data_IF_980906871217
#
_entry.id   IF_980906871217
#
_cell.length_a   1.000
_cell.length_b   1.000
_cell.length_c   1.000
_cell.angle_alpha   90.00
_cell.angle_beta   90.00
_cell.angle_gamma   90.00
#
_symmetry.space_group_name_H-M   'P 1'
#
loop_
_entity.id
_entity.type
_entity.pdbx_description
1 polymer ?
#
# COMPACT_ATOMS: atom_id res chain seq x y z
N UNK A 1 16.24 7.30 6.39
CA UNK A 1 14.90 7.60 6.26
C UNK A 1 14.51 8.04 7.59
N UNK A 2 14.74 7.87 8.74
CA UNK A 2 14.31 8.38 9.78
C UNK A 2 14.57 9.78 9.47
N UNK A 3 15.97 10.09 9.64
CA UNK A 3 15.77 12.07 9.69
C UNK A 3 14.91 12.56 8.61
N UNK A 4 14.51 12.16 7.48
CA UNK A 4 14.12 12.64 6.69
C UNK A 4 12.44 12.52 7.13
N UNK A 5 11.98 11.27 7.22
CA UNK A 5 10.58 11.55 8.19
C UNK A 5 10.50 12.44 9.54
N UNK A 6 11.43 12.92 10.45
CA UNK A 6 11.49 13.54 11.38
C UNK A 6 11.41 15.06 11.13
N UNK A 7 12.09 15.43 9.83
CA UNK A 7 12.31 16.69 8.92
C UNK A 7 11.04 17.27 8.80
N UNK A 8 10.63 16.21 7.50
CA UNK A 8 8.79 16.40 7.73
C UNK A 8 7.95 16.48 8.20
N UNK A 9 8.35 15.56 9.29
CA UNK A 9 7.31 15.55 10.62
C UNK A 9 6.86 17.35 11.20
N UNK A 10 8.53 17.66 11.20
CA UNK A 10 8.26 19.24 11.31
C UNK A 10 7.76 20.73 10.52
N UNK A 11 7.78 20.33 8.97
CA UNK A 11 7.17 21.02 7.82
C UNK A 11 5.82 20.59 8.43
N UNK A 12 5.11 19.71 8.64
CA UNK A 12 3.83 19.70 8.74
C UNK A 12 3.53 20.51 10.09
N UNK A 13 3.93 20.51 11.13
CA UNK A 13 3.93 21.21 12.60
C UNK A 13 3.67 22.36 11.92
N UNK A 14 4.51 22.86 11.03
CA UNK A 14 5.11 24.34 11.03
C UNK A 14 4.06 24.69 10.28
N UNK A 15 3.11 24.02 9.53
CA UNK A 15 2.22 24.24 8.48
C UNK A 15 0.63 23.89 8.74
N UNK A 16 1.06 23.65 10.67
CA UNK A 16 -0.17 23.92 11.50
C UNK A 16 -1.13 22.34 11.38
N UNK A 17 -0.05 21.51 10.89
CA UNK A 17 -0.56 20.10 10.94
C UNK A 17 -0.61 19.46 12.62
N UNK A 18 -2.22 19.31 13.20
CA UNK A 18 -2.04 18.69 14.46
C UNK A 18 -2.56 17.52 14.77
N UNK A 19 -1.84 16.31 15.72
CA UNK A 19 -2.70 15.49 16.16
C UNK A 19 -4.26 14.70 15.99
N UNK A 20 -4.70 14.26 14.68
CA UNK A 20 -5.87 13.87 14.75
C UNK A 20 -6.92 14.65 13.32
N UNK A 21 -5.84 15.44 12.82
CA UNK A 21 -6.13 16.00 11.39
C UNK A 21 -5.81 15.34 10.41
N UNK A 22 -6.72 15.08 9.22
CA UNK A 22 -6.74 14.48 7.97
C UNK A 22 -5.36 15.28 7.53
N UNK A 23 -4.75 14.42 6.80
CA UNK A 23 -4.07 14.98 5.59
C UNK A 23 -3.82 13.80 4.38
N UNK A 24 -4.44 14.24 3.29
CA UNK A 24 -5.27 13.45 1.94
C UNK A 24 -2.87 13.78 1.36
N UNK A 25 -2.80 12.74 1.02
CA UNK A 25 -1.42 12.19 -0.23
C UNK A 25 -2.07 12.34 -1.37
N UNK A 26 -1.56 12.47 -2.28
CA UNK A 26 -1.71 12.21 -3.44
C UNK A 26 -0.25 12.43 -4.51
N UNK A 27 0.27 11.51 -4.55
CA UNK A 27 1.75 11.38 -5.08
C UNK A 27 1.91 10.07 -5.55
N UNK A 28 3.19 10.37 -6.74
CA UNK A 28 3.64 9.16 -7.65
C UNK A 28 4.44 8.54 -6.18
N UNK A 29 4.89 6.93 -6.82
CA UNK A 29 5.45 6.07 -6.00
C UNK A 29 6.84 6.52 -5.78
N UNK A 30 7.02 7.66 -4.68
CA UNK A 30 8.66 7.61 -4.68
C UNK A 30 8.56 7.88 -3.29
N UNK A 31 10.21 8.01 -2.69
CA UNK A 31 10.31 8.16 -0.98
C UNK A 31 9.73 8.90 -0.57
N UNK A 32 9.65 10.13 -0.99
CA UNK A 32 8.84 11.18 -0.28
C UNK A 32 7.47 10.70 0.01
N UNK A 33 6.54 9.98 -0.72
CA UNK A 33 5.67 9.68 -0.40
C UNK A 33 5.28 8.46 0.81
N UNK A 34 6.60 7.77 1.18
CA UNK A 34 6.09 6.75 2.43
C UNK A 34 7.00 7.44 3.90
N UNK A 35 8.47 9.20 3.05
CA UNK A 35 8.28 9.71 4.49
C UNK A 35 6.83 10.72 4.97
N UNK A 36 6.10 10.78 4.12
CA UNK A 36 4.51 11.65 4.01
C UNK A 36 3.83 10.60 4.93
N UNK A 37 3.50 9.71 4.42
CA UNK A 37 3.03 8.82 5.61
C UNK A 37 3.50 8.62 6.95
N UNK A 38 4.92 8.20 6.83
CA UNK A 38 5.28 7.80 7.99
C UNK A 38 5.29 9.18 8.95
N UNK A 39 5.59 10.84 8.89
CA UNK A 39 5.81 11.51 9.43
C UNK A 39 4.32 12.06 9.63
N UNK A 40 3.03 11.92 8.67
CA UNK A 40 1.76 11.83 9.68
C UNK A 40 1.61 11.23 10.59
N UNK A 41 1.88 9.76 10.85
CA UNK A 41 2.02 8.57 11.66
C UNK A 41 2.93 9.30 12.66
N UNK A 42 3.70 9.30 13.14
CA UNK A 42 5.07 9.91 14.05
C UNK A 42 3.85 11.46 14.54
N UNK A 43 3.64 11.95 14.23
CA UNK A 43 2.92 13.43 14.62
C UNK A 43 1.01 13.23 15.11
N UNK A 44 0.74 11.73 14.98
CA UNK A 44 -0.34 11.26 15.32
C UNK A 44 -1.28 11.84 14.30
N UNK A 45 -1.02 12.67 13.07
CA UNK A 45 -2.73 12.98 12.04
C UNK A 45 -2.66 11.73 11.40
N UNK A 46 -3.90 11.93 11.12
CA UNK A 46 -4.19 10.87 10.17
C UNK A 46 -4.33 10.86 8.53
N UNK A 47 -3.63 10.19 8.24
CA UNK A 47 -3.21 10.16 6.55
C UNK A 47 -4.60 9.31 5.83
N UNK A 48 -4.80 9.98 4.50
CA UNK A 48 -5.56 9.21 3.62
C UNK A 48 -4.82 9.36 2.23
N UNK A 49 -4.18 7.93 1.96
CA UNK A 49 -3.28 8.10 0.56
C UNK A 49 -4.53 7.90 -0.69
N UNK A 50 -4.33 9.42 -1.90
CA UNK A 50 -4.79 8.57 -2.98
C UNK A 50 -4.27 8.50 -4.19
N UNK A 51 -4.77 7.24 -4.64
CA UNK A 51 -4.14 6.40 -5.93
C UNK A 51 -4.01 7.44 -6.95
N UNK A 52 -2.84 7.82 -7.30
CA UNK A 52 -2.39 8.73 -8.54
C UNK A 52 -3.24 8.59 -9.67
N UNK A 53 -3.78 7.81 -10.35
CA UNK A 53 -5.01 7.36 -11.21
C UNK A 53 -6.51 8.04 -10.93
N UNK A 54 -6.84 8.25 -9.64
CA UNK A 54 -7.89 9.36 -9.17
C UNK A 54 -8.13 10.19 -10.49
N UNK A 55 -9.66 10.70 -10.96
CA UNK A 55 -10.01 11.90 -11.62
C UNK A 55 -9.94 13.16 -10.36
N UNK A 56 -9.69 14.19 -10.92
CA UNK A 56 -10.07 15.07 -10.05
C UNK A 56 -11.52 15.36 -9.00
N UNK A 57 -12.67 14.73 -9.67
CA UNK A 57 -14.13 14.53 -8.88
C UNK A 57 -14.06 13.59 -7.49
N UNK A 58 -13.34 12.73 -8.26
CA UNK A 58 -12.80 11.52 -6.72
C UNK A 58 -12.06 11.57 -5.73
N UNK A 59 -10.80 12.87 -6.29
CA UNK A 59 -10.41 13.05 -5.36
C UNK A 59 -11.31 14.18 -4.36
N UNK A 60 -12.16 14.98 -4.85
CA UNK A 60 -13.06 15.96 -4.26
C UNK A 60 -13.56 15.31 -3.23
N UNK A 61 -14.73 14.05 -3.74
CA UNK A 61 -15.26 13.34 -2.77
C UNK A 61 -14.50 12.97 -1.83
N UNK A 62 -13.34 12.49 -1.76
CA UNK A 62 -12.73 12.40 -0.11
C UNK A 62 -12.27 12.83 0.43
N UNK A 63 -12.01 14.13 -0.04
CA UNK A 63 -11.33 15.46 0.50
C UNK A 63 -12.58 15.95 1.72
N UNK A 64 -13.55 16.13 1.06
CA UNK A 64 -15.01 16.38 1.48
C UNK A 64 -15.30 15.38 2.72
N UNK A 65 -15.54 13.75 2.21
CA UNK A 65 -14.91 12.93 3.34
C UNK A 65 -14.99 12.86 4.58
N UNK A 66 -13.24 12.89 4.04
CA UNK A 66 -12.07 12.75 5.48
C UNK A 66 -12.38 13.97 6.31
N UNK A 67 -12.92 15.26 5.54
CA UNK A 67 -13.19 16.07 6.27
C UNK A 67 -11.55 16.78 6.02
N UNK A 68 -10.91 16.86 4.84
CA UNK A 68 -9.64 17.35 4.63
C UNK A 68 -9.05 18.59 4.96
N UNK A 69 -7.89 19.16 5.67
CA UNK A 69 -7.48 20.49 5.56
C UNK A 69 -6.21 20.68 4.80
N UNK A 70 -5.57 19.45 4.93
CA UNK A 70 -3.88 19.79 4.24
C UNK A 70 -4.00 18.27 3.43
N UNK A 71 -3.08 18.79 1.81
CA UNK A 71 -2.67 17.92 1.02
C UNK A 71 -1.48 17.79 0.78
N UNK A 72 -0.87 16.81 0.33
CA UNK A 72 0.80 16.66 0.40
C UNK A 72 0.48 15.93 -0.92
N UNK A 73 0.99 16.47 -2.55
CA UNK A 73 1.49 15.83 -4.01
C UNK A 73 2.52 16.13 -4.72
N UNK A 74 2.26 16.33 -5.70
CA UNK A 74 3.43 16.33 -6.66
C UNK A 74 3.19 17.40 -7.86
N UNK A 75 4.21 18.36 -8.48
CA UNK A 75 3.95 18.78 -9.51
C UNK A 75 3.42 17.96 -10.90
N UNK A 76 4.24 16.88 -10.61
CA UNK A 76 3.52 15.47 -11.57
C UNK A 76 4.73 14.22 -11.26
N UNK A 77 3.84 13.28 -11.81
CA UNK A 77 4.39 11.59 -11.39
C UNK A 77 4.53 11.13 -12.89
N UNK A 78 5.44 9.78 -13.02
CA UNK A 78 5.74 9.25 -14.16
C UNK A 78 5.09 7.66 -14.22
N UNK A 79 4.16 7.48 -15.46
CA UNK A 79 3.69 6.09 -15.64
C UNK A 79 3.59 5.84 -16.94
N UNK A 80 4.85 4.62 -16.84
CA UNK A 80 5.35 4.58 -18.09
C UNK A 80 6.06 5.98 -19.20
N UNK A 81 5.75 6.03 -19.97
CA UNK A 81 5.71 7.00 -20.87
C UNK A 81 4.99 8.38 -20.84
N UNK A 82 4.25 8.40 -19.78
CA UNK A 82 2.95 9.48 -19.77
C UNK A 82 3.63 10.27 -18.27
N UNK A 83 3.87 11.59 -18.25
CA UNK A 83 3.94 12.40 -17.21
C UNK A 83 2.35 12.76 -16.54
N UNK A 84 2.12 12.57 -15.40
CA UNK A 84 0.89 12.99 -14.89
C UNK A 84 0.46 13.68 -14.13
N UNK A 85 -0.42 14.78 -14.86
CA UNK A 85 0.14 16.14 -13.64
C UNK A 85 -0.75 16.37 -12.35
N UNK A 86 -0.22 16.10 -11.76
CA UNK A 86 -0.87 15.42 -10.07
C UNK A 86 -1.13 17.18 -9.72
N UNK A 87 -0.39 18.19 -9.90
CA UNK A 87 -1.04 19.25 -9.07
C UNK A 87 -2.01 19.97 -9.89
N UNK A 88 -1.63 19.69 -11.23
CA UNK A 88 -3.42 20.17 -12.12
C UNK A 88 -4.21 19.72 -11.61
N UNK A 89 -4.20 18.19 -11.13
CA UNK A 89 -5.39 17.47 -10.91
C UNK A 89 -6.36 17.94 -9.87
N UNK A 90 -5.29 17.72 -8.70
CA UNK A 90 -5.71 18.49 -6.98
C UNK A 90 -6.14 20.43 -7.34
N UNK A 91 -5.29 20.87 -8.46
CA UNK A 91 -5.93 21.97 -7.89
C UNK A 91 -7.40 22.31 -9.12
N UNK A 92 -7.76 20.99 -9.96
CA UNK A 92 -9.17 21.27 -10.96
C UNK A 92 -10.29 20.08 -9.23
N UNK A 93 -9.50 19.80 -8.70
CA UNK A 93 -10.03 18.62 -7.69
C UNK A 93 -10.89 20.04 -6.16
N UNK A 94 -9.68 21.26 -6.16
CA UNK A 94 -10.85 21.83 -5.31
C UNK A 94 -10.99 23.30 -5.82
N UNK A 95 -11.85 23.21 -6.83
CA UNK A 95 -12.90 24.44 -7.43
C UNK A 95 -13.88 24.56 -6.79
N UNK A 96 -14.25 25.60 -5.82
CA UNK A 96 -14.96 25.79 -5.11
C UNK A 96 -14.61 25.64 -3.67
N UNK A 97 -13.74 24.61 -3.16
CA UNK A 97 -13.30 24.29 -2.40
C UNK A 97 -12.75 24.86 -0.99
N UNK A 98 -13.47 25.23 0.11
CA UNK A 98 -13.00 26.36 1.46
C UNK A 98 -12.15 25.93 2.46
N UNK A 99 -11.95 24.47 2.69
CA UNK A 99 -11.54 23.94 3.54
C UNK A 99 -10.12 23.49 3.94
N UNK A 100 -9.45 23.42 2.69
CA UNK A 100 -8.25 23.23 2.77
C UNK A 100 -7.11 24.45 2.86
N UNK A 101 -6.57 23.94 4.08
CA UNK A 101 -5.31 25.19 4.43
C UNK A 101 -4.24 25.33 4.15
N UNK A 102 -3.68 23.96 3.74
CA UNK A 102 -2.18 23.92 3.04
C UNK A 102 -2.10 22.98 1.88
N UNK A 103 -1.52 23.37 1.26
CA UNK A 103 -1.15 22.23 -0.09
C UNK A 103 0.19 22.04 -0.17
N UNK A 104 1.28 20.72 -0.10
CA UNK A 104 3.06 20.93 0.03
C UNK A 104 2.91 20.13 -1.37
N UNK A 105 3.83 20.82 -2.04
CA UNK A 105 4.04 20.53 -3.36
C UNK A 105 5.15 19.68 -3.17
N UNK A 106 5.66 18.73 -4.08
CA UNK A 106 7.10 17.76 -3.85
C UNK A 106 7.04 18.17 -5.26
N UNK A 107 8.36 18.63 -5.73
CA UNK A 107 9.26 18.50 -7.01
C UNK A 107 9.33 16.96 -7.68
N UNK A 108 8.90 16.55 -8.76
CA UNK A 108 8.86 15.31 -9.31
C UNK A 108 9.26 15.45 -10.79
N UNK A 109 8.74 15.83 -11.24
CA UNK A 109 8.94 15.75 -12.89
C UNK A 109 9.31 16.71 -13.46
N UNK A 110 9.25 18.17 -12.72
CA UNK A 110 9.25 19.51 -12.74
C UNK A 110 8.64 20.06 -13.88
N UNK A 111 7.27 19.70 -13.72
CA UNK A 111 6.56 20.52 -14.81
C UNK A 111 6.00 21.91 -14.10
N UNK A 112 5.94 22.85 -15.31
CA UNK A 112 5.04 23.85 -14.41
C UNK A 112 3.81 23.79 -13.83
N UNK A 113 3.66 24.43 -12.41
CA UNK A 113 2.57 24.50 -11.82
C UNK A 113 1.80 25.61 -11.35
N UNK A 114 0.54 25.68 -11.41
CA UNK A 114 0.12 26.92 -10.48
C UNK A 114 0.49 26.63 -9.22
N UNK A 115 0.94 27.94 -8.18
CA UNK A 115 1.10 27.85 -6.78
C UNK A 115 -0.03 28.91 -6.03
N UNK A 116 -0.86 28.95 -5.28
CA UNK A 116 -1.92 29.90 -4.72
C UNK A 116 -1.39 30.20 -3.52
N UNK A 117 -0.90 31.62 -3.82
CA UNK A 117 -0.02 32.41 -2.61
C UNK A 117 -1.18 31.88 -1.20
N UNK A 118 -0.66 31.93 -0.38
CA UNK A 118 -0.73 31.52 0.94
C UNK A 118 -1.45 30.51 1.06
N UNK A 119 -1.83 29.64 0.31
CA UNK A 119 -2.21 28.02 0.55
C UNK A 119 -1.52 27.34 -0.12
N UNK A 120 -0.73 27.53 -1.20
CA UNK A 120 0.50 26.08 -1.58
C UNK A 120 1.45 26.71 -1.52
N UNK A 121 2.30 25.36 -1.12
CA UNK A 121 4.11 25.80 -0.48
C UNK A 121 5.05 24.39 -1.25
N UNK A 122 6.09 24.40 -1.55
CA UNK A 122 7.07 23.87 -1.99
C UNK A 122 7.57 22.99 -1.22
N UNK A 123 7.57 21.51 -1.08
CA UNK A 123 8.44 20.85 -0.14
C UNK A 123 9.60 20.68 0.01
N UNK A 124 10.41 21.52 -0.76
CA UNK A 124 11.83 21.78 -0.93
C UNK A 124 12.08 22.59 -0.17
N UNK A 125 11.28 23.84 -0.51
CA UNK A 125 11.80 24.95 0.63
C UNK A 125 10.88 24.72 2.03
N UNK A 126 10.15 23.96 2.33
CA UNK A 126 9.64 23.87 3.87
C UNK A 126 10.83 23.41 4.03
N UNK A 127 11.19 22.00 3.71
CA UNK A 127 12.77 21.25 4.20
C UNK A 127 14.07 22.19 4.52
N UNK A 128 14.18 23.21 4.02
CA UNK A 128 15.13 23.85 4.05
C UNK A 128 15.01 24.88 4.97
N UNK A 129 13.91 25.12 5.29
CA UNK A 129 13.72 26.19 6.40
C UNK A 129 13.68 25.55 7.57
N UNK A 130 13.40 24.41 8.13
CA UNK A 130 13.95 23.41 8.92
C UNK A 130 15.37 23.25 8.96
N UNK A 131 15.91 22.66 8.27
CA UNK A 131 17.30 22.55 8.36
C UNK A 131 17.72 23.72 8.52
N UNK A 132 17.03 24.88 8.48
CA UNK A 132 18.17 26.27 8.88
C UNK A 132 17.56 26.40 10.03
N UNK A 133 16.55 26.09 10.76
CA UNK A 133 16.62 26.38 11.98
C UNK A 133 17.21 25.69 12.82
N UNK A 134 17.71 24.48 12.37
CA UNK A 134 18.86 23.71 13.22
C UNK A 134 17.84 22.29 14.00
N UNK A 135 17.19 21.85 13.19
CA UNK A 135 15.48 20.84 14.05
C UNK A 135 16.38 19.94 14.43
N UNK A 136 16.43 19.59 16.00
CA UNK A 136 16.20 18.15 16.50
C UNK A 136 15.09 17.25 15.84
N UNK A 137 15.49 16.25 16.61
CA UNK A 137 14.40 14.95 15.78
C UNK A 137 13.28 15.37 16.36
N UNK A 138 12.33 15.34 16.19
CA UNK A 138 10.71 15.07 16.16
C UNK A 138 10.35 14.07 17.16
N UNK A 139 9.80 13.93 18.24
CA UNK A 139 10.06 13.03 18.90
C UNK A 139 8.59 12.22 18.33
N UNK A 140 8.45 11.07 18.64
CA UNK A 140 7.02 10.72 18.09
C UNK A 140 5.77 11.04 19.19
N UNK A 141 4.74 11.16 18.30
CA UNK A 141 3.53 11.90 19.94
C UNK A 141 2.71 10.61 20.33
N UNK A 142 2.19 10.89 21.15
CA UNK A 142 2.12 9.82 22.35
C UNK A 142 0.40 8.99 22.14
N UNK A 143 0.19 8.06 21.31
CA UNK A 143 -0.69 7.57 20.93
C UNK A 143 -1.42 6.33 21.45
N UNK A 144 -2.82 6.44 21.38
CA UNK A 144 -3.42 5.49 22.34
C UNK A 144 -3.87 4.47 21.08
N UNK A 145 -3.46 3.17 21.53
CA UNK A 145 -3.62 2.44 21.13
C UNK A 145 -4.74 1.75 19.65
N UNK A 146 -6.22 2.50 19.80
CA UNK A 146 -7.25 2.50 19.24
C UNK A 146 -7.16 3.95 18.31
N UNK A 147 -6.10 4.46 18.59
CA UNK A 147 -6.21 6.09 17.79
C UNK A 147 -6.39 5.73 16.68
N UNK A 148 -7.28 6.55 15.42
CA UNK A 148 -6.89 6.44 14.00
C UNK A 148 -5.65 6.33 13.67
N UNK A 149 -5.00 5.23 12.63
CA UNK A 149 -3.74 5.72 11.81
C UNK A 149 -3.89 6.45 10.44
N UNK A 150 -5.18 5.64 10.11
CA UNK A 150 -5.48 5.93 8.49
C UNK A 150 -7.00 5.85 8.10
N UNK A 151 -7.43 6.86 6.82
CA UNK A 151 -8.61 6.24 6.28
C UNK A 151 -8.22 5.54 4.82
N UNK A 152 -8.88 4.83 4.32
CA UNK A 152 -8.10 3.81 2.94
C UNK A 152 -9.58 4.09 2.39
N UNK A 153 -9.70 4.78 1.28
CA UNK A 153 -11.31 4.33 0.13
C UNK A 153 -11.22 3.57 -0.49
N UNK A 154 -12.38 2.61 -0.49
CA UNK A 154 -13.07 1.50 -1.38
C UNK A 154 -13.63 1.96 -1.96
N UNK A 155 -14.15 1.42 -3.28
CA UNK A 155 -15.09 1.71 -3.99
C UNK A 155 -16.08 0.94 -3.15
N UNK A 156 -17.09 1.71 -2.69
CA UNK A 156 -18.19 1.08 -2.01
C UNK A 156 -19.42 0.69 -3.39
N UNK A 157 -19.98 -0.63 -2.33
CA UNK A 157 -21.06 -1.06 -3.34
C UNK A 157 -22.05 0.11 -3.56
N UNK A 158 -22.37 1.14 -2.82
CA UNK A 158 -23.24 2.14 -3.32
C UNK A 158 -22.79 3.38 -4.27
N UNK A 159 -21.19 3.14 -4.54
CA UNK A 159 -21.24 4.15 -5.72
C UNK A 159 -20.75 5.33 -4.75
N UNK A 160 -20.51 5.34 -3.47
CA UNK A 160 -20.35 6.18 -2.57
C UNK A 160 -18.79 5.51 -1.91
N UNK A 161 -17.38 6.36 -2.05
CA UNK A 161 -16.62 6.07 -1.72
C UNK A 161 -16.78 5.55 0.06
N UNK A 162 -16.22 4.17 0.44
CA UNK A 162 -16.49 3.84 1.72
C UNK A 162 -14.62 4.31 2.47
N UNK A 163 -14.74 4.75 3.90
CA UNK A 163 -13.59 5.45 4.06
C UNK A 163 -13.15 4.19 5.08
N UNK A 164 -12.27 3.54 4.97
CA UNK A 164 -11.65 2.04 5.99
C UNK A 164 -11.22 3.15 6.89
N UNK A 165 -10.79 2.61 8.02
CA UNK A 165 -10.32 3.07 9.63
C UNK A 165 -9.17 2.31 10.23
N UNK A 166 -8.29 2.33 9.98
CA UNK A 166 -7.10 1.09 10.61
C UNK A 166 -6.70 1.70 11.77
N UNK A 167 -6.77 1.22 13.09
CA UNK A 167 -6.29 2.08 14.40
C UNK A 167 -3.96 1.38 14.38
N UNK A 168 -3.55 2.28 15.01
CA UNK A 168 -2.19 2.12 15.34
C UNK A 168 -1.77 1.13 15.67
N UNK A 169 -1.87 0.77 17.01
CA UNK A 169 -1.43 -0.75 17.65
C UNK A 169 -1.95 -1.84 16.66
N UNK A 170 -3.27 -2.12 16.90
CA UNK A 170 -3.40 -3.40 15.95
C UNK A 170 -3.20 -3.90 14.64
N UNK A 171 -3.37 -2.54 14.31
CA UNK A 171 -2.65 -2.37 12.51
C UNK A 171 -1.57 -2.82 12.31
N UNK A 172 -0.50 -2.82 12.71
CA UNK A 172 1.20 -2.29 12.98
C UNK A 172 1.39 -3.87 13.89
N UNK A 173 0.63 -3.95 14.52
CA UNK A 173 0.94 -5.61 15.21
C UNK A 173 1.05 -6.39 13.76
N UNK A 174 -0.26 -6.55 13.62
CA UNK A 174 -0.41 -7.38 12.48
C UNK A 174 0.15 -7.34 11.18
N UNK A 175 0.58 -6.07 10.43
CA UNK A 175 1.14 -5.92 9.03
C UNK A 175 2.39 -6.59 9.66
N UNK A 176 3.36 -6.44 10.81
CA UNK A 176 5.05 -6.93 10.97
C UNK A 176 4.58 -8.47 11.11
N UNK A 177 3.75 -8.78 11.95
CA UNK A 177 3.41 -10.56 12.00
C UNK A 177 3.36 -10.91 11.05
N UNK A 178 2.66 -10.68 9.99
CA UNK A 178 1.82 -11.48 8.83
C UNK A 178 3.16 -11.32 7.21
N UNK A 179 3.76 -10.15 7.69
CA UNK A 179 4.75 -9.58 6.96
C UNK A 179 6.49 -11.19 7.28
N UNK A 180 6.51 -10.96 8.37
CA UNK A 180 7.66 -11.42 9.03
C UNK A 180 6.93 -12.76 8.89
N UNK A 181 6.07 -13.89 9.15
CA UNK A 181 5.80 -14.85 9.13
C UNK A 181 5.39 -15.47 7.67
N UNK A 182 4.64 -14.97 7.26
CA UNK A 182 4.49 -15.09 5.43
C UNK A 182 5.58 -15.08 4.84
N UNK A 183 6.27 -14.13 4.52
CA UNK A 183 7.61 -14.32 3.49
C UNK A 183 8.56 -14.74 4.41
N UNK A 184 8.60 -15.49 5.59
CA UNK A 184 9.66 -15.32 6.65
C UNK A 184 11.50 -14.57 6.54
N UNK A 185 10.37 -13.25 6.48
CA UNK A 185 11.30 -12.42 6.48
C UNK A 185 12.47 -12.57 6.91
N UNK A 186 14.02 -12.08 6.47
CA UNK A 186 15.42 -12.34 7.11
C UNK A 186 16.06 -10.74 7.04
N UNK A 187 16.94 -10.30 8.01
CA UNK A 187 17.53 -9.27 8.13
C UNK A 187 18.25 -9.30 6.79
N UNK A 188 18.49 -8.20 5.96
CA UNK A 188 19.16 -7.39 4.90
C UNK A 188 18.09 -8.48 3.66
N UNK A 189 17.36 -8.81 3.67
CA UNK A 189 16.57 -9.52 2.52
C UNK A 189 15.65 -8.19 2.05
N UNK A 190 15.53 -7.84 0.58
CA UNK A 190 15.35 -6.99 0.01
C UNK A 190 14.05 -7.22 -0.79
N UNK A 191 12.60 -7.17 0.17
CA UNK A 191 11.48 -7.05 -0.80
C UNK A 191 10.76 -6.09 -1.66
N UNK A 192 10.51 -6.64 -2.39
CA UNK A 192 9.53 -5.75 -3.44
C UNK A 192 8.51 -6.26 -3.52
N UNK A 193 7.11 -5.16 -2.89
CA UNK A 193 6.21 -5.37 -3.76
C UNK A 193 5.89 -4.65 -4.42
N UNK A 194 5.04 -4.99 -5.71
CA UNK A 194 4.90 -3.86 -7.30
C UNK A 194 3.84 -3.27 -6.69
N UNK A 195 3.00 -3.58 -5.74
CA UNK A 195 1.44 -2.47 -6.00
C UNK A 195 2.10 -0.75 -5.34
N UNK A 196 0.60 -0.21 -4.96
CA UNK A 196 0.99 1.19 -4.92
C UNK A 196 0.32 1.39 -3.60
N UNK A 197 1.07 2.35 -3.15
CA UNK A 197 0.58 3.25 -2.15
C UNK A 197 -0.83 3.69 -1.30
N UNK A 198 -0.93 4.15 -2.62
CA UNK A 198 -2.54 4.41 -2.54
C UNK A 198 -4.06 3.28 -2.34
N UNK A 199 -3.57 1.87 -2.21
CA UNK A 199 -4.17 0.94 -1.96
C UNK A 199 -3.44 0.09 -0.81
N UNK A 200 -4.55 -0.58 -0.01
CA UNK A 200 -4.08 -1.49 1.18
C UNK A 200 -2.81 -2.13 1.03
N UNK A 201 -2.63 -2.77 0.23
CA UNK A 201 -1.18 -3.34 -0.37
C UNK A 201 0.56 -2.66 0.23
N UNK A 202 0.18 -1.72 -0.74
CA UNK A 202 1.70 -0.71 -0.61
C UNK A 202 1.36 -0.33 1.06
N UNK A 203 0.17 0.15 1.65
CA UNK A 203 0.37 0.61 3.34
C UNK A 203 0.62 -0.46 4.07
N UNK A 204 0.68 -1.79 3.55
CA UNK A 204 0.63 -2.87 4.66
C UNK A 204 1.79 -3.49 4.03
N UNK A 205 2.36 -3.98 2.96
CA UNK A 205 3.69 -4.35 2.24
C UNK A 205 4.88 -3.47 1.71
N UNK A 206 4.65 -2.35 1.65
CA UNK A 206 6.01 -1.35 1.25
C UNK A 206 6.12 -0.35 2.33
N UNK A 207 5.37 -0.19 3.41
CA UNK A 207 5.15 1.10 3.97
C UNK A 207 5.22 -0.25 5.76
N UNK A 208 4.26 -0.13 5.93
CA UNK A 208 4.19 -0.69 7.60
C UNK A 208 4.89 -2.02 8.05
N UNK A 209 4.47 -3.08 6.71
CA UNK A 209 5.13 -4.14 7.52
C UNK A 209 6.68 -4.35 7.31
N UNK A 210 6.88 -3.91 6.35
CA UNK A 210 8.72 -3.90 6.13
C UNK A 210 9.68 -3.27 6.99
N UNK A 211 9.28 -1.66 6.93
CA UNK A 211 9.84 -1.19 7.85
C UNK A 211 9.48 -1.21 9.46
N UNK A 212 8.48 -1.81 9.95
CA UNK A 212 8.36 -2.21 11.25
C UNK A 212 9.51 -3.41 11.59
N UNK A 213 9.69 -4.34 10.79
CA UNK A 213 10.29 -5.37 10.77
C UNK A 213 11.98 -4.89 11.00
N UNK A 214 12.09 -3.85 10.19
CA UNK A 214 13.66 -3.09 10.36
C UNK A 214 14.27 -4.17 8.63
N UNK A 215 13.02 -3.73 8.08
CA UNK A 215 13.45 -4.37 6.52
C UNK A 215 14.12 -3.70 5.65
N UNK A 216 14.29 -3.98 3.93
CA UNK A 216 14.66 -3.05 3.40
C UNK A 216 13.19 -3.19 2.59
N UNK A 217 12.31 -2.11 2.04
CA UNK A 217 11.11 -2.32 0.73
C UNK A 217 11.76 -1.62 -0.35
N UNK A 218 11.62 -1.92 -1.52
CA UNK A 218 11.77 -1.76 -2.48
C UNK A 218 10.45 -0.67 -3.23
N UNK A 219 10.80 0.67 -3.67
CA UNK A 219 9.26 1.32 -4.11
C UNK A 219 9.75 1.58 -5.57
N UNK A 220 8.75 1.37 -6.10
CA UNK A 220 8.79 1.00 -8.04
C UNK A 220 7.93 2.26 -8.63
N UNK A 221 8.34 3.67 -8.87
CA UNK A 221 7.37 4.30 -9.77
C UNK A 221 7.66 3.76 -11.53
N UNK A 222 6.45 3.15 -11.65
CA UNK A 222 6.56 2.97 -13.02
C UNK A 222 5.25 1.79 -13.84
N UNK A 223 5.50 1.33 -14.55
CA UNK A 223 4.47 -0.10 -15.18
C UNK A 223 5.58 -1.20 -15.44
N UNK A 224 5.22 -2.39 -15.19
CA UNK A 224 6.17 -3.71 -15.66
C UNK A 224 6.44 -4.06 -16.68
N UNK A 225 5.78 -3.15 -17.99
CA UNK A 225 6.22 -3.27 -19.34
C UNK A 225 6.95 -1.83 -20.11
N UNK A 226 7.03 -1.04 -19.21
CA UNK A 226 8.12 0.31 -19.62
C UNK A 226 9.93 0.31 -18.96
N UNK A 227 10.54 0.99 -19.75
CA UNK A 227 10.96 0.56 -21.13
C UNK A 227 10.22 -0.93 -21.80
N UNK A 228 10.53 -1.67 -21.48
CA UNK A 228 10.36 -2.82 -21.70
C UNK A 228 9.53 -3.76 -20.88
N UNK A 229 9.16 -5.11 -21.26
CA UNK A 229 8.92 -6.15 -20.41
C UNK A 229 10.26 -6.79 -19.55
N UNK A 230 11.06 -6.57 -19.94
CA UNK A 230 12.71 -6.86 -18.72
C UNK A 230 12.21 -5.98 -17.31
N UNK A 231 11.68 -5.13 -17.27
CA UNK A 231 11.64 -4.34 -16.51
C UNK A 231 11.83 -4.56 -14.78
N UNK A 232 11.01 -5.73 -14.81
CA UNK A 232 10.79 -5.87 -13.07
C UNK A 232 12.27 -6.90 -12.97
N UNK A 233 12.33 -7.67 -13.80
CA UNK A 233 13.91 -8.67 -13.98
C UNK A 233 14.80 -7.85 -13.92
N UNK A 234 15.19 -6.82 -14.64
CA UNK A 234 16.37 -5.49 -14.35
C UNK A 234 16.20 -5.33 -12.69
N UNK A 235 14.92 -4.99 -12.17
CA UNK A 235 15.04 -4.46 -10.76
C UNK A 235 15.50 -5.71 -9.71
N UNK A 236 14.81 -6.62 -10.17
CA UNK A 236 15.33 -7.60 -9.07
C UNK A 236 17.05 -8.41 -9.44
N UNK A 237 17.39 -8.49 -10.37
CA UNK A 237 18.63 -8.38 -10.59
C UNK A 237 19.69 -7.10 -10.32
N UNK A 238 19.31 -6.40 -10.62
CA UNK A 238 20.36 -4.53 -10.08
C UNK A 238 20.17 -4.99 -8.76
N UNK A 239 19.14 -4.90 -7.99
CA UNK A 239 19.00 -4.72 -6.56
C UNK A 239 18.44 -6.28 -5.86
N UNK A 240 19.30 -7.20 -6.12
CA UNK A 240 18.86 -8.29 -5.80
C UNK A 240 18.24 -8.74 -4.47
N UNK A 241 17.29 -8.24 -5.57
CA UNK A 241 16.11 -8.91 -4.49
C UNK A 241 15.74 -10.04 -4.22
N UNK A 242 15.16 -10.53 -2.67
CA UNK A 242 14.87 -11.94 -2.29
C UNK A 242 13.67 -12.18 -2.19
N UNK A 243 12.82 -11.18 -2.02
CA UNK A 243 11.04 -11.02 -2.04
C UNK A 243 10.58 -10.28 -3.17
N UNK A 244 9.68 -10.94 -4.26
CA UNK A 244 8.83 -10.38 -5.54
C UNK A 244 7.62 -10.46 -5.13
N UNK A 245 6.60 -9.43 -4.50
CA UNK A 245 5.25 -10.03 -4.01
C UNK A 245 4.74 -8.65 -5.02
N UNK A 246 3.88 -9.87 -6.04
CA UNK A 246 2.77 -8.72 -7.20
C UNK A 246 1.94 -9.72 -7.58
N UNK A 247 0.96 -8.49 -8.59
CA UNK A 247 -0.52 -8.73 -8.58
C UNK A 247 -0.31 -10.04 -10.31
N UNK A 248 -1.40 -11.09 -9.78
CA UNK A 248 -1.59 -12.04 -11.24
C UNK A 248 -1.64 -11.58 -12.61
N UNK A 249 -2.45 -10.36 -12.62
CA UNK A 249 -2.28 -9.56 -13.93
C UNK A 249 -1.29 -8.73 -14.17
N UNK A 250 0.06 -8.50 -13.15
CA UNK A 250 0.92 -8.51 -13.90
C UNK A 250 1.64 -9.29 -14.61
N UNK A 251 1.52 -10.33 -13.87
CA UNK A 251 1.95 -11.99 -13.90
C UNK A 251 1.64 -12.11 -15.70
N UNK A 252 0.75 -12.21 -15.79
CA UNK A 252 -0.30 -12.11 -17.05
C UNK A 252 0.25 -11.64 -18.12
N UNK A 253 0.47 -10.18 -18.01
CA UNK A 253 0.87 -9.48 -18.89
C UNK A 253 2.05 -10.12 -19.11
N UNK A 254 2.97 -10.03 -18.21
CA UNK A 254 4.27 -10.50 -18.71
C UNK A 254 4.48 -11.35 -19.07
N UNK A 255 3.87 -12.73 -19.03
CA UNK A 255 3.91 -14.21 -19.83
C UNK A 255 3.84 -13.86 -21.45
N UNK A 256 2.49 -12.58 -21.90
CA UNK A 256 2.49 -12.89 -23.00
C UNK A 256 4.06 -12.05 -23.82
N UNK A 257 4.66 -11.72 -23.01
CA UNK A 257 6.15 -11.59 -23.67
C UNK A 257 7.18 -12.88 -24.10
N UNK A 258 6.53 -13.61 -23.62
CA UNK A 258 7.67 -15.16 -23.52
C UNK A 258 8.54 -14.82 -22.74
N UNK A 259 9.71 -15.86 -23.11
CA UNK A 259 10.76 -15.91 -21.83
C UNK A 259 11.92 -15.04 -22.49
N UNK A 260 12.17 -14.40 -23.61
CA UNK A 260 12.63 -13.19 -24.28
C UNK A 260 13.30 -12.48 -22.99
N UNK A 261 12.65 -11.43 -22.52
CA UNK A 261 12.68 -10.55 -21.25
C UNK A 261 13.13 -11.05 -19.80
N UNK A 262 13.23 -12.01 -20.04
CA UNK A 262 13.86 -13.54 -18.44
C UNK A 262 15.29 -13.43 -18.83
N UNK A 263 15.86 -13.79 -19.47
CA UNK A 263 17.10 -14.46 -20.48
C UNK A 263 18.52 -13.91 -19.59
N UNK A 264 18.32 -12.61 -19.73
CA UNK A 264 19.42 -11.61 -19.48
C UNK A 264 19.82 -11.43 -18.36
N UNK A 265 19.07 -11.81 -17.57
CA UNK A 265 18.74 -11.40 -16.34
C UNK A 265 18.77 -12.30 -14.61
N UNK A 266 19.63 -12.20 -13.88
CA UNK A 266 20.17 -13.20 -12.72
C UNK A 266 19.51 -12.91 -11.90
N UNK A 267 18.20 -13.69 -11.97
CA UNK A 267 17.13 -13.49 -10.75
C UNK A 267 17.54 -14.86 -9.13
N UNK A 268 18.59 -15.28 -9.00
CA UNK A 268 19.17 -16.21 -8.15
C UNK A 268 19.11 -15.41 -7.05
N UNK A 269 19.19 -14.33 -7.00
CA UNK A 269 18.86 -13.70 -5.56
C UNK A 269 17.34 -13.95 -4.95
N UNK A 270 16.57 -13.75 -5.52
CA UNK A 270 14.89 -14.22 -5.02
C UNK A 270 14.93 -15.92 -4.28
N UNK A 271 14.29 -15.72 -3.39
CA UNK A 271 14.16 -16.96 -2.17
C UNK A 271 12.79 -17.07 -2.27
N UNK A 272 11.58 -15.84 -2.29
CA UNK A 272 9.86 -16.19 -1.91
C UNK A 272 9.59 -15.42 -3.10
N UNK A 273 7.96 -16.04 -3.91
CA UNK A 273 7.66 -15.08 -4.54
C UNK A 273 6.02 -15.27 -3.53
N UNK A 274 5.60 -13.72 -4.05
CA UNK A 274 4.07 -13.88 -3.33
C UNK A 274 3.39 -13.26 -4.64
N UNK A 275 1.56 -13.38 -4.57
CA UNK A 275 0.82 -12.99 -5.73
C UNK A 275 -0.63 -12.65 -4.06
N UNK A 276 -0.79 -11.21 -4.87
CA UNK A 276 -2.08 -10.42 -4.11
C UNK A 276 -2.81 -9.73 -5.25
N UNK A 277 -3.97 -9.67 -4.36
CA UNK A 277 -5.24 -8.65 -5.06
C UNK A 277 -6.21 -9.57 -6.23
N UNK A 278 -6.15 -10.86 -6.68
CA UNK A 278 -6.83 -11.47 -7.12
C UNK A 278 -6.48 -13.00 -7.52
N UNK A 279 -7.30 -13.87 -6.99
CA UNK A 279 -7.18 -15.38 -7.49
C UNK A 279 -5.75 -15.49 -8.68
N UNK A 280 -4.78 -16.53 -7.94
CA UNK A 280 -3.99 -17.00 -9.69
C UNK A 280 -4.55 -18.16 -10.10
N UNK A 281 -4.58 -17.75 -11.67
CA UNK A 281 -4.74 -19.33 -12.10
C UNK A 281 -3.79 -19.99 -12.14
N UNK A 282 -4.02 -21.26 -12.40
CA UNK A 282 -2.78 -22.55 -12.21
C UNK A 282 -1.73 -22.30 -13.27
N UNK A 283 -1.94 -22.12 -14.85
CA UNK A 283 -1.00 -21.06 -15.78
C UNK A 283 -0.17 -20.48 -15.16
N UNK A 284 -1.01 -19.11 -14.91
CA UNK A 284 0.23 -18.39 -14.40
C UNK A 284 0.72 -18.50 -13.16
N UNK A 285 0.51 -19.27 -12.37
CA UNK A 285 1.34 -19.82 -11.48
C UNK A 285 2.50 -20.51 -11.43
N UNK A 286 2.36 -21.86 -12.51
CA UNK A 286 3.09 -22.70 -12.71
C UNK A 286 4.07 -22.06 -13.72
N UNK A 287 3.71 -20.83 -14.71
CA UNK A 287 4.91 -19.98 -15.32
C UNK A 287 5.46 -19.54 -14.22
N UNK A 288 4.79 -18.72 -13.20
CA UNK A 288 5.94 -18.15 -11.85
C UNK A 288 6.77 -19.39 -11.38
N UNK A 289 6.27 -20.06 -10.96
CA UNK A 289 7.48 -20.80 -10.20
C UNK A 289 8.51 -21.09 -11.36
N UNK A 290 8.06 -22.07 -12.60
CA UNK A 290 8.51 -22.30 -13.62
C UNK A 290 10.23 -21.54 -14.16
N UNK A 291 9.78 -20.27 -14.24
CA UNK A 291 10.41 -19.21 -15.19
C UNK A 291 11.09 -18.35 -14.13
N UNK A 292 10.51 -17.97 -13.34
CA UNK A 292 10.85 -16.83 -11.91
C UNK A 292 11.78 -17.73 -11.13
N UNK A 293 11.06 -18.35 -10.18
CA UNK A 293 11.29 -19.33 -9.05
C UNK A 293 12.25 -20.61 -9.13
N UNK A 294 12.20 -20.83 -10.50
CA UNK A 294 12.90 -21.87 -11.01
C UNK A 294 12.84 -22.98 -10.23
N UNK A 295 11.81 -23.05 -9.91
CA UNK A 295 11.08 -23.92 -8.91
C UNK A 295 11.86 -24.48 -7.76
N UNK A 296 12.50 -23.85 -7.15
CA UNK A 296 12.97 -23.20 -5.86
C UNK A 296 12.41 -22.41 -4.94
N UNK A 297 11.79 -21.39 -5.55
CA UNK A 297 11.19 -20.41 -4.43
C UNK A 297 9.86 -20.70 -4.72
N UNK A 298 9.40 -20.74 -3.15
CA UNK A 298 7.57 -20.84 -2.04
C UNK A 298 7.18 -19.67 -3.03
N UNK A 299 5.90 -20.07 -4.00
CA UNK A 299 5.15 -19.64 -3.78
C UNK A 299 4.05 -18.73 -2.88
N UNK A 300 4.17 -17.76 -2.10
CA UNK A 300 2.68 -17.62 -1.30
C UNK A 300 1.56 -16.62 -2.00
N UNK A 301 0.42 -17.35 -2.04
CA UNK A 301 -0.70 -16.38 -2.76
C UNK A 301 -1.77 -16.13 -1.66
N UNK A 302 -1.99 -15.06 -1.53
CA UNK A 302 -2.59 -14.02 -0.50
C UNK A 302 -3.70 -13.65 -0.53
N UNK A 303 -4.85 -14.03 0.32
CA UNK A 303 -6.17 -13.71 0.57
C UNK A 303 -5.96 -12.20 1.77
N UNK A 304 -6.59 -11.60 1.23
CA UNK A 304 -6.92 -10.07 2.27
C UNK A 304 -7.75 -9.10 1.27
N UNK A 305 -8.01 -8.26 2.47
CA UNK A 305 -8.83 -7.14 1.56
C UNK A 305 -7.87 -5.71 2.43
N UNK A 306 -8.73 -4.63 1.99
CA UNK A 306 -8.38 -3.26 2.95
C UNK A 306 -9.64 -3.25 4.13
N UNK A 307 -10.51 -4.31 4.41
CA UNK A 307 -11.17 -4.25 5.65
C UNK A 307 -10.38 -5.17 6.69
N UNK A 308 -9.43 -5.96 6.11
CA UNK A 308 -8.46 -7.14 6.80
C UNK A 308 -7.23 -6.43 7.25
N UNK A 309 -6.45 -5.43 6.70
CA UNK A 309 -5.42 -4.47 7.37
C UNK A 309 -4.18 -5.57 6.93
N UNK A 310 -3.90 -6.70 6.77
CA UNK A 310 -2.92 -7.55 6.45
C UNK A 310 -3.84 -9.04 6.17
N UNK A 311 -2.61 -10.14 5.76
CA UNK A 311 -3.26 -11.33 4.78
C UNK A 311 -3.38 -11.96 6.48
N UNK A 312 -4.97 -12.83 5.57
CA UNK A 312 -5.59 -13.73 6.49
C UNK A 312 -5.56 -15.20 6.19
N UNK A 313 -5.36 -15.40 4.74
CA UNK A 313 -5.53 -16.15 4.44
C UNK A 313 -4.14 -16.75 3.58
N UNK A 314 -3.41 -17.71 3.62
CA UNK A 314 -2.24 -18.13 2.70
C UNK A 314 -1.22 -19.10 3.37
N UNK A 315 -0.85 -19.82 2.50
CA UNK A 315 0.49 -20.80 2.90
C UNK A 315 1.41 -19.75 3.74
N UNK A 316 2.26 -20.19 4.15
CA UNK A 316 3.46 -19.63 4.58
C UNK A 316 5.05 -20.39 4.35
N UNK A 317 6.05 -19.35 4.28
CA UNK A 317 6.75 -19.85 3.14
C UNK A 317 7.77 -20.74 3.78
N UNK A 318 8.23 -22.17 2.64
CA UNK A 318 8.91 -23.17 3.37
C UNK A 318 8.24 -23.68 4.91
N UNK A 319 7.40 -23.25 5.09
CA UNK A 319 6.35 -23.92 6.26
C UNK A 319 5.32 -25.09 5.85
N UNK A 320 4.44 -24.39 5.22
CA UNK A 320 3.17 -24.98 4.63
C UNK A 320 3.39 -25.54 3.39
N UNK A 321 2.70 -26.19 2.58
CA UNK A 321 2.76 -26.27 1.31
C UNK A 321 1.75 -25.46 0.66
N UNK A 322 2.07 -24.71 -0.74
CA UNK A 322 1.11 -23.90 -1.32
C UNK A 322 0.63 -25.03 -1.96
N UNK A 323 -0.57 -24.45 -3.31
CA UNK A 323 -1.38 -25.31 -4.08
C UNK A 323 -1.76 -24.43 -5.21
N UNK A 324 -1.39 -24.63 -6.62
CA UNK A 324 -1.95 -23.34 -7.64
C UNK A 324 -2.83 -23.00 -7.53
N UNK A 325 -3.37 -21.74 -7.33
CA UNK A 325 -4.72 -21.08 -7.46
C UNK A 325 -5.65 -21.04 -6.39
N UNK A 326 -4.83 -21.56 -5.35
CA UNK A 326 -5.47 -21.46 -3.37
C UNK A 326 -4.49 -20.73 -2.90
N UNK A 327 -4.92 -19.88 -2.01
CA UNK A 327 -4.73 -18.93 -0.52
C UNK A 327 -4.48 -20.19 0.64
N UNK A 328 -5.01 -21.07 0.41
CA UNK A 328 -4.24 -22.18 1.04
C UNK A 328 -5.36 -22.22 2.10
N UNK A 329 -4.99 -21.99 3.56
CA UNK A 329 -4.89 -21.64 5.07
C UNK A 329 -4.53 -20.43 5.89
N UNK A 330 -5.91 -20.80 6.68
CA UNK A 330 -6.02 -19.38 7.40
C UNK A 330 -4.88 -19.33 8.13
N UNK A 331 -4.27 -17.82 8.82
CA UNK A 331 -3.17 -17.77 9.33
C UNK A 331 -3.74 -17.83 10.97
N UNK A 332 -2.33 -18.70 12.13
CA UNK A 332 -2.68 -18.72 12.78
C UNK A 332 -3.41 -17.64 13.79
N UNK A 333 -4.59 -17.83 14.36
CA UNK A 333 -5.50 -16.69 15.38
C UNK A 333 -6.81 -16.00 14.43
N UNK A 334 -6.78 -16.66 12.95
CA UNK A 334 -7.93 -16.43 12.08
C UNK A 334 -8.72 -17.97 11.70
N UNK A 335 -9.92 -17.56 12.36
CA UNK A 335 -10.81 -18.72 12.28
C UNK A 335 -12.03 -18.64 11.12
N UNK A 336 -11.56 -18.72 9.84
CA UNK A 336 -12.80 -18.85 8.80
C UNK A 336 -13.32 -20.29 8.67
N UNK A 337 -14.79 -19.94 8.05
CA UNK A 337 -15.93 -20.72 8.19
C UNK A 337 -16.17 -20.73 6.44
N UNK A 338 -17.50 -21.53 6.14
CA UNK A 338 -17.87 -21.48 4.92
C UNK A 338 -19.00 -21.59 5.53
N UNK A 339 -20.45 -20.62 4.83
CA UNK A 339 -21.63 -20.84 5.16
C UNK A 339 -22.80 -20.72 4.41
N UNK A 340 -23.97 -20.88 3.93
CA UNK A 340 -24.08 -20.78 3.11
C UNK A 340 -25.00 -19.55 2.87
N UNK A 341 -26.28 -19.42 2.13
CA UNK A 341 -26.67 -18.03 2.02
C UNK A 341 -27.65 -17.73 3.24
N UNK A 342 -28.42 -18.89 4.24
CA UNK A 342 -29.24 -18.40 5.43
C UNK A 342 -28.07 -18.11 6.81
N UNK A 343 -26.32 -18.22 6.38
CA UNK A 343 -25.43 -18.11 7.36
C UNK A 343 -25.28 -19.50 8.10
N UNK A 344 -25.84 -20.76 7.73
CA UNK A 344 -25.61 -21.71 8.26
C UNK A 344 -24.39 -22.60 8.06
N UNK A 345 -23.40 -22.62 8.91
CA UNK A 345 -22.30 -23.48 8.67
C UNK A 345 -21.98 -24.57 7.93
N UNK A 346 -21.84 -24.70 6.62
CA UNK A 346 -21.12 -25.47 5.61
C UNK A 346 -20.48 -27.10 6.47
N UNK A 347 -21.03 -28.07 6.73
CA UNK A 347 -20.21 -28.93 7.61
C UNK A 347 -20.02 -30.34 6.67
N UNK A 348 -21.00 -30.31 5.32
CA UNK A 348 -21.25 -31.38 4.12
C UNK A 348 -20.18 -30.92 3.07
N UNK A 349 -19.55 -31.37 2.45
CA UNK A 349 -19.43 -32.29 0.96
C UNK A 349 -19.81 -31.94 0.02
N UNK A 350 -19.74 -31.18 -1.49
CA UNK A 350 -20.35 -31.37 -2.42
C UNK A 350 -19.80 -31.30 -3.75
N UNK A 351 -20.00 -32.68 -4.36
CA UNK A 351 -18.56 -33.02 -5.24
C UNK A 351 -17.25 -33.15 -4.45
N UNK A 352 -17.06 -33.38 -3.71
CA UNK A 352 -15.92 -33.60 -2.80
C UNK A 352 -15.10 -32.18 -1.93
N UNK A 353 -15.89 -30.84 -2.34
CA UNK A 353 -15.87 -29.61 -2.23
C UNK A 353 -16.84 -29.14 -1.16
N UNK A 354 -16.55 -28.43 0.08
CA UNK A 354 -17.15 -27.20 0.31
C UNK A 354 -17.32 -26.13 -0.14
N UNK A 355 -18.40 -26.09 -0.45
CA UNK A 355 -18.63 -24.32 -0.81
C UNK A 355 -19.66 -23.69 -0.20
N UNK A 356 -19.59 -21.99 -0.36
CA UNK A 356 -20.05 -21.19 0.64
C UNK A 356 -19.42 -20.03 0.56
N UNK A 357 -20.06 -19.17 1.44
CA UNK A 357 -19.55 -17.83 1.87
C UNK A 357 -18.63 -17.75 2.86
N UNK A 358 -17.46 -17.28 2.16
CA UNK A 358 -16.28 -17.47 3.60
C UNK A 358 -16.59 -16.15 4.39
N UNK A 359 -16.54 -16.80 5.51
CA UNK A 359 -17.26 -15.93 7.15
C UNK A 359 -16.00 -15.85 7.73
N UNK A 360 -15.09 -14.67 8.97
CA UNK A 360 -14.29 -14.71 9.86
C UNK A 360 -15.07 -14.52 10.90
N UNK A 361 -15.52 -15.71 11.87
CA UNK A 361 -15.79 -15.73 12.98
C UNK A 361 -14.96 -14.95 14.09
N UNK A 362 -13.95 -14.94 13.95
CA UNK A 362 -13.31 -13.47 15.48
C UNK A 362 -12.79 -12.59 14.69
N UNK A 363 -12.39 -11.72 15.41
CA UNK A 363 -11.41 -10.53 15.27
C UNK A 363 -10.04 -10.80 15.38
N UNK A 364 -9.47 -10.14 15.13
CA UNK A 364 -7.93 -10.17 14.74
C UNK A 364 -7.52 -8.53 15.23
N UNK A 365 -6.05 -8.59 14.99
CA UNK A 365 -5.83 -7.33 15.79
C UNK A 365 -5.98 -6.21 14.36
N UNK A 366 -5.86 -6.19 13.34
CA UNK A 366 -6.37 -5.25 11.91
C UNK A 366 -7.36 -5.61 11.62
N UNK A 367 -8.88 -5.69 12.32
CA UNK A 367 -9.32 -5.87 12.09
C UNK A 367 -10.01 -4.46 11.51
N UNK A 368 -11.20 -4.25 10.97
CA UNK A 368 -11.36 -2.73 10.77
C UNK A 368 -12.09 -1.94 11.63
N UNK A 369 -11.70 -1.03 12.06
CA UNK A 369 -12.36 -0.09 13.48
C UNK A 369 -13.75 0.23 13.14
N UNK A 370 -14.20 1.42 12.02
CA UNK A 370 -15.60 1.86 11.20
C UNK A 370 -15.04 2.15 10.06
N UNK A 371 -16.02 2.23 9.44
CA UNK A 371 -16.36 3.24 8.42
C UNK A 371 -16.55 4.67 8.96
N UNK A 372 -15.08 5.35 8.18
CA UNK A 372 -15.46 6.89 8.87
C UNK A 372 -16.53 7.78 8.15
N UNK A 373 -16.98 8.21 9.91
CA UNK A 373 -18.41 9.24 9.28
C UNK A 373 -19.52 8.34 9.66
N UNK A 374 -19.62 7.00 9.21
CA UNK A 374 -20.41 6.43 9.01
C UNK A 374 -20.14 5.19 9.32
N UNK A 375 -20.59 4.13 10.63
CA UNK A 375 -20.58 3.66 11.49
C UNK A 375 -21.58 2.10 10.73
N UNK A 376 -22.26 2.81 11.36
CA UNK A 376 -23.56 1.47 10.59
C UNK A 376 -23.06 0.98 9.29
N UNK A 377 -22.14 1.77 8.90
CA UNK A 377 -21.84 0.91 7.37
C UNK A 377 -20.59 0.21 7.67
N UNK A 378 -20.42 0.36 8.67
CA UNK A 378 -18.94 -1.20 8.53
C UNK A 378 -19.50 -2.80 9.19
#
# INVERSE_FOLDING_TARGET
LHLKVCQFAQVLLNNGVQKGDRVCIYMGMIPELAIAVLACARIGAIHSVIFGGFSAQSIADRLDDAKAEYIITCDGAYRGAKDIPLKGVIDDALIGNKTIKRVIVCTRTRTAVSMLKGRDVWWEDEIKKVETQGLELVAPVEMDAEDPLFILYTSGSTGKPKGVVHSVAGYMVYTNYTFVNVFQYQPNDIFFCTGDVGWITGHSYIVYGPLSAGGTSLMFEGVPTFPDAGRFWDIVDKFKVNTLYTAPTAIRSLMGFGLGPIKDHDLSSLKILGTVGEPINEEAWHWYDEHIGKKRCPIVDTWWQTETGGILISNMAGITLGKPGWATYPLPGVKAILVDDKGNEITEKEDGLYRGNLCITQPWPATIRTTYGDHERC
#
